data_IF_828262171977
#
_entry.id   IF_828262171977
#
_cell.length_a   1.000
_cell.length_b   1.000
_cell.length_c   1.000
_cell.angle_alpha   90.00
_cell.angle_beta   90.00
_cell.angle_gamma   90.00
#
_symmetry.space_group_name_H-M   'P 1'
#
loop_
_entity.id
_entity.type
_entity.pdbx_description
1 polymer ?
#
# COMPACT_ATOMS: atom_id res chain seq x y z
N UNK A 1 1.53 22.19 -5.94
CA UNK A 1 1.88 21.50 -4.94
C UNK A 1 1.13 21.90 -3.89
N UNK A 2 -0.44 22.22 -3.70
CA UNK A 2 -1.38 22.35 -3.31
C UNK A 2 -1.25 22.18 -1.28
N UNK A 3 -1.37 23.53 -0.34
CA UNK A 3 -1.22 23.32 0.82
C UNK A 3 -2.33 22.09 1.41
N UNK A 4 -3.22 20.91 0.73
CA UNK A 4 -3.33 20.01 1.42
C UNK A 4 -2.37 18.90 1.91
N UNK A 5 -1.46 18.66 0.81
CA UNK A 5 -0.09 18.18 1.18
C UNK A 5 0.14 18.49 1.97
N UNK A 6 0.54 19.57 2.50
CA UNK A 6 0.85 19.97 4.18
C UNK A 6 0.44 19.77 5.60
N UNK A 7 -1.20 19.64 4.87
CA UNK A 7 -1.50 19.29 6.11
C UNK A 7 -1.52 17.70 6.49
N UNK A 8 -2.08 17.44 5.52
CA UNK A 8 -1.98 15.42 5.65
C UNK A 8 -0.43 15.67 6.09
N UNK A 9 0.67 15.91 6.17
CA UNK A 9 2.03 16.01 6.65
C UNK A 9 2.20 16.25 7.76
N UNK A 10 1.16 17.12 8.18
CA UNK A 10 1.38 17.70 9.65
C UNK A 10 0.90 16.85 10.50
N UNK A 11 -0.82 16.50 9.93
CA UNK A 11 -1.26 15.21 10.62
C UNK A 11 -0.59 14.52 11.37
N UNK A 12 0.35 13.19 10.18
CA UNK A 12 0.96 12.61 10.52
C UNK A 12 2.26 12.24 11.56
N UNK A 13 2.66 13.90 11.67
CA UNK A 13 3.65 14.11 12.81
C UNK A 13 3.18 14.24 14.37
N UNK A 14 1.36 14.91 14.51
CA UNK A 14 1.42 15.42 15.88
C UNK A 14 0.90 14.33 16.60
N UNK A 15 0.22 12.91 16.49
CA UNK A 15 -0.03 11.46 16.86
C UNK A 15 0.78 10.89 17.41
N UNK A 16 2.46 11.01 17.13
CA UNK A 16 3.27 9.91 18.49
C UNK A 16 3.53 10.68 19.41
N UNK A 17 3.14 10.84 20.36
CA UNK A 17 3.33 10.62 21.74
C UNK A 17 4.78 9.57 21.82
N UNK A 18 5.83 9.57 22.54
CA UNK A 18 6.50 8.55 22.30
C UNK A 18 6.53 7.79 24.08
N UNK A 19 5.41 6.79 23.83
CA UNK A 19 5.38 5.65 24.88
C UNK A 19 6.63 5.11 24.44
N UNK A 20 7.60 5.30 25.66
CA UNK A 20 8.82 5.17 25.57
C UNK A 20 8.56 3.74 26.31
N UNK A 21 8.16 2.65 25.55
CA UNK A 21 8.40 0.99 25.94
C UNK A 21 8.54 0.28 24.81
N UNK A 22 9.24 0.38 23.23
CA UNK A 22 9.46 -0.21 22.20
C UNK A 22 10.68 -0.75 21.55
N UNK A 23 11.69 -0.56 21.85
CA UNK A 23 12.96 -1.58 21.73
C UNK A 23 13.14 -1.93 20.22
N UNK A 24 12.64 -1.63 19.50
CA UNK A 24 12.80 -1.46 18.09
C UNK A 24 13.29 -0.37 17.56
N UNK A 25 14.15 -1.15 16.66
CA UNK A 25 15.29 0.20 15.74
C UNK A 25 14.60 0.85 15.15
N UNK A 26 14.74 2.47 14.36
CA UNK A 26 13.91 3.02 13.83
C UNK A 26 13.25 2.81 12.65
N UNK A 27 14.20 2.15 12.12
CA UNK A 27 13.82 1.59 10.48
C UNK A 27 12.47 0.13 10.33
N UNK A 28 12.38 0.03 11.59
CA UNK A 28 11.39 -0.98 11.56
C UNK A 28 9.64 -0.15 12.14
N UNK A 29 10.39 0.70 13.60
CA UNK A 29 9.19 1.71 13.67
C UNK A 29 8.65 2.43 13.08
N UNK A 30 9.23 3.15 12.00
CA UNK A 30 8.79 4.43 11.16
C UNK A 30 8.32 3.35 9.42
N UNK A 31 9.59 2.19 9.34
CA UNK A 31 9.37 1.54 7.54
C UNK A 31 7.70 0.98 7.78
N UNK A 32 7.80 0.33 8.76
CA UNK A 32 6.18 -0.81 8.91
C UNK A 32 5.15 0.74 7.97
N UNK A 33 5.29 1.74 8.40
CA UNK A 33 3.66 2.54 8.41
C UNK A 33 4.37 3.46 6.96
N UNK A 34 5.27 3.51 6.72
CA UNK A 34 6.23 4.44 5.39
C UNK A 34 5.74 3.15 3.89
N UNK A 35 6.14 1.84 4.70
CA UNK A 35 6.04 1.10 3.46
C UNK A 35 4.03 0.96 3.42
N UNK A 36 3.21 0.69 4.69
CA UNK A 36 2.42 0.64 4.58
C UNK A 36 0.80 1.84 3.80
N UNK A 37 1.47 2.95 3.95
CA UNK A 37 1.44 3.88 3.17
C UNK A 37 1.79 4.17 1.94
N UNK A 38 3.15 3.97 1.32
CA UNK A 38 3.15 3.77 0.36
C UNK A 38 2.32 2.64 -0.77
N UNK A 39 2.09 1.59 0.01
CA UNK A 39 1.11 0.35 -0.97
C UNK A 39 -0.07 1.13 -1.01
N UNK A 40 -0.39 1.66 0.07
CA UNK A 40 -2.19 2.29 -0.35
C UNK A 40 -1.49 3.43 -1.53
N UNK A 41 -0.63 4.17 -1.33
CA UNK A 41 -0.30 5.54 -2.57
C UNK A 41 -0.24 4.72 -4.01
N UNK A 42 0.51 3.60 -4.36
CA UNK A 42 0.57 3.12 -5.25
C UNK A 42 -0.46 1.93 -5.64
N UNK A 43 -1.10 1.31 -4.83
CA UNK A 43 -2.71 1.26 -5.66
C UNK A 43 -3.21 1.96 -5.89
N UNK A 44 -3.44 3.05 -5.62
CA UNK A 44 -4.03 4.36 -5.97
C UNK A 44 -3.57 4.97 -7.16
N UNK A 45 -2.32 5.32 -7.67
CA UNK A 45 -1.85 5.36 -8.67
C UNK A 45 -1.97 4.27 -9.76
N UNK A 46 -1.96 3.07 -9.51
CA UNK A 46 -2.24 1.62 -10.36
C UNK A 46 -4.07 1.99 -10.51
N UNK A 47 -4.50 2.14 -9.88
CA UNK A 47 -5.99 2.07 -9.70
C UNK A 47 -6.66 3.50 -11.43
N UNK A 48 -5.80 4.61 -11.15
CA UNK A 48 -5.66 6.01 -11.89
C UNK A 48 -4.97 5.43 -13.39
N UNK A 49 -3.64 4.42 -13.34
CA UNK A 49 -3.36 4.48 -14.79
C UNK A 49 -4.47 3.52 -15.57
N UNK A 50 -5.05 2.31 -14.81
CA UNK A 50 -5.98 1.57 -15.34
C UNK A 50 -7.06 2.45 -15.66
N UNK A 51 -7.77 3.22 -15.20
CA UNK A 51 -8.87 4.18 -15.84
C UNK A 51 -8.33 4.68 -16.95
N UNK A 52 -6.82 5.30 -17.19
CA UNK A 52 -6.43 6.20 -18.20
C UNK A 52 -6.60 5.21 -19.10
N UNK A 53 -5.86 3.98 -19.00
CA UNK A 53 -5.89 2.96 -19.77
C UNK A 53 -7.50 2.44 -20.89
N UNK A 54 -8.62 2.26 -19.58
CA UNK A 54 -9.61 2.01 -20.03
C UNK A 54 -10.28 3.23 -20.98
N UNK A 55 -10.14 4.45 -20.35
CA UNK A 55 -10.35 5.73 -20.88
C UNK A 55 -9.82 5.95 -22.97
N UNK A 56 -8.67 5.47 -22.70
CA UNK A 56 -7.91 5.35 -24.22
C UNK A 56 -8.73 4.05 -24.88
N UNK A 57 -8.84 3.42 -24.51
CA UNK A 57 -9.88 1.92 -25.25
C UNK A 57 -11.25 1.95 -25.52
N UNK A 58 -11.64 2.53 -24.52
CA UNK A 58 -13.13 2.94 -24.75
C UNK A 58 -13.46 4.20 -25.94
N UNK A 59 -12.06 5.15 -26.14
CA UNK A 59 -12.46 5.89 -27.44
C UNK A 59 -12.04 5.29 -28.77
N UNK A 60 -11.22 4.23 -28.60
CA UNK A 60 -11.25 3.04 -30.08
C UNK A 60 -12.63 2.42 -30.08
N UNK A 61 -12.89 2.00 -28.67
CA UNK A 61 -14.10 0.99 -29.27
C UNK A 61 -15.53 2.20 -29.39
N UNK A 62 -15.39 2.89 -29.22
CA UNK A 62 -16.39 4.45 -30.30
C UNK A 62 -16.23 4.87 -31.18
N UNK A 63 -14.94 4.55 -31.36
CA UNK A 63 -14.58 5.19 -33.17
C UNK A 63 -14.71 3.92 -34.10
N UNK A 64 -14.43 2.80 -33.65
CA UNK A 64 -14.91 1.51 -33.85
C UNK A 64 -16.43 1.26 -34.51
N UNK A 65 -16.84 1.61 -33.88
CA UNK A 65 -17.92 1.22 -33.73
C UNK A 65 -19.05 2.13 -34.62
N UNK A 66 -18.66 3.37 -34.95
CA UNK A 66 -19.39 4.54 -35.62
C UNK A 66 -19.14 4.18 -36.83
N UNK A 67 -17.18 3.63 -36.51
CA UNK A 67 -17.30 3.72 -38.47
C UNK A 67 -15.99 2.43 -37.97
N UNK A 68 -16.15 1.45 -38.49
CA UNK A 68 -15.60 0.03 -38.75
C UNK A 68 -14.40 0.35 -39.84
N UNK A 69 -14.28 0.86 -40.59
CA UNK A 69 -13.15 0.74 -41.51
C UNK A 69 -12.20 2.04 -40.87
N UNK A 70 -12.39 2.55 -40.13
CA UNK A 70 -11.37 3.28 -38.78
C UNK A 70 -10.51 2.34 -38.42
N UNK A 71 -10.83 1.03 -38.04
CA UNK A 71 -10.12 0.09 -37.45
C UNK A 71 -9.98 -0.76 -38.17
N UNK A 72 -9.56 -0.83 -38.98
CA UNK A 72 -8.76 -1.63 -39.95
C UNK A 72 -7.29 -1.46 -39.53
N UNK A 73 -6.90 -2.84 -39.53
CA UNK A 73 -5.40 -3.47 -39.62
C UNK A 73 -4.49 -3.36 -40.72
N UNK A 74 -3.15 -3.03 -40.46
CA UNK A 74 -2.19 -2.93 -41.16
C UNK A 74 -1.55 -4.26 -41.72
N UNK A 75 -1.13 -4.74 -42.19
CA UNK A 75 -0.06 -6.27 -42.69
C UNK A 75 1.11 -6.04 -41.28
N UNK A 76 1.30 -5.26 -40.53
CA UNK A 76 1.67 -5.85 -39.48
C UNK A 76 1.28 -5.39 -38.24
N UNK A 77 0.12 -5.34 -38.21
CA UNK A 77 -0.55 -5.35 -37.04
C UNK A 77 -1.07 -4.39 -36.57
N UNK A 78 -1.01 -3.47 -36.60
CA UNK A 78 -1.47 -2.31 -36.55
C UNK A 78 -2.35 -1.01 -37.06
N UNK A 79 -3.46 -0.24 -36.32
CA UNK A 79 -4.08 0.00 -36.87
C UNK A 79 -3.76 1.02 -38.08
N UNK A 80 -4.62 1.11 -39.17
CA UNK A 80 -4.45 1.49 -40.57
C UNK A 80 -4.60 3.20 -40.57
N UNK A 81 -5.22 3.63 -39.55
CA UNK A 81 -5.60 5.09 -38.92
C UNK A 81 -4.66 5.51 -37.59
N UNK A 82 -3.43 6.29 -38.16
CA UNK A 82 -2.93 6.85 -37.16
C UNK A 82 -3.50 7.35 -36.00
N UNK A 83 -4.93 8.10 -36.13
CA UNK A 83 -5.55 8.43 -34.42
C UNK A 83 -5.55 7.22 -33.77
N UNK A 84 -5.94 6.43 -34.23
CA UNK A 84 -6.51 4.63 -33.45
C UNK A 84 -5.39 4.16 -32.95
N UNK A 85 -4.06 4.26 -33.65
CA UNK A 85 -3.06 3.38 -33.25
C UNK A 85 -2.21 4.34 -31.77
N UNK A 86 -2.61 5.57 -32.41
CA UNK A 86 -2.24 6.56 -31.37
C UNK A 86 -2.57 6.34 -29.86
N UNK A 87 -3.98 6.25 -29.78
CA UNK A 87 -4.91 5.63 -28.73
C UNK A 87 -4.18 4.46 -28.07
N UNK A 88 -4.37 3.22 -28.66
CA UNK A 88 -4.10 2.01 -28.79
C UNK A 88 -2.91 2.22 -28.01
N UNK A 89 -1.88 2.80 -28.88
CA UNK A 89 -0.33 3.10 -28.09
C UNK A 89 -0.07 3.40 -26.70
N UNK A 90 -1.64 4.75 -26.20
CA UNK A 90 -1.76 5.34 -25.00
C UNK A 90 -1.85 3.89 -24.05
N UNK A 91 -3.13 3.49 -24.35
CA UNK A 91 -3.80 2.51 -23.56
C UNK A 91 -2.67 1.34 -23.10
N UNK A 92 -1.61 0.50 -24.16
CA UNK A 92 -1.08 0.35 -23.66
C UNK A 92 0.35 0.80 -22.55
N UNK A 93 0.60 2.39 -23.11
CA UNK A 93 1.28 2.82 -22.75
C UNK A 93 0.95 2.68 -20.46
N UNK A 94 -0.02 3.46 -20.45
CA UNK A 94 -0.85 3.27 -19.58
C UNK A 94 -0.99 1.79 -18.05
N UNK A 95 -1.41 0.96 -19.33
CA UNK A 95 -1.42 -0.44 -18.85
C UNK A 95 0.09 -0.68 -17.96
N UNK A 96 0.78 -0.59 -18.80
CA UNK A 96 2.32 -0.91 -18.32
C UNK A 96 2.37 -0.43 -16.90
N UNK A 97 2.02 1.36 -16.93
CA UNK A 97 2.29 1.76 -15.83
C UNK A 97 1.14 1.35 -14.47
N UNK A 98 0.30 1.08 -14.64
CA UNK A 98 -0.67 0.41 -14.01
C UNK A 98 -0.34 -1.08 -13.03
N UNK A 99 0.15 -1.79 -14.27
CA UNK A 99 1.11 -2.77 -13.65
C UNK A 99 2.89 -2.87 -12.66
N UNK A 100 3.30 -1.72 -13.07
CA UNK A 100 4.35 -0.89 -12.14
C UNK A 100 3.78 -0.84 -10.83
N UNK A 101 3.09 -0.12 -11.04
CA UNK A 101 2.26 0.33 -9.75
C UNK A 101 1.99 -0.31 -8.75
N UNK A 102 0.87 -1.41 -9.39
CA UNK A 102 0.34 -2.55 -8.37
C UNK A 102 1.50 -3.21 -7.94
N UNK A 103 2.93 -4.13 -8.83
CA UNK A 103 4.10 -4.57 -8.17
C UNK A 103 4.50 -4.14 -7.13
N UNK A 104 4.39 -2.48 -7.16
CA UNK A 104 5.06 -1.89 -6.25
C UNK A 104 4.49 -1.79 -5.10
N UNK A 105 2.89 -1.64 -5.38
CA UNK A 105 2.43 -1.75 -3.75
C UNK A 105 2.57 -3.24 -3.29
N UNK A 106 2.21 -3.94 -3.81
CA UNK A 106 1.40 -5.37 -3.72
C UNK A 106 3.50 -5.48 -2.68
N UNK A 107 4.54 -4.88 -3.27
CA UNK A 107 6.00 -5.18 -2.71
C UNK A 107 6.03 -4.72 -1.54
N UNK A 108 5.57 -3.11 -1.40
CA UNK A 108 5.30 -2.38 -0.03
C UNK A 108 5.01 -2.99 0.91
N UNK A 109 3.44 -3.54 0.49
CA UNK A 109 3.00 -4.32 1.40
C UNK A 109 3.25 -5.37 2.05
N UNK A 110 3.67 -6.44 1.51
CA UNK A 110 4.57 -7.42 2.05
C UNK A 110 5.97 -6.95 2.69
N UNK A 111 6.42 -5.96 2.50
CA UNK A 111 7.81 -5.66 2.90
C UNK A 111 7.02 -4.65 4.66
N UNK A 112 5.96 -4.24 4.65
CA UNK A 112 4.83 -3.92 6.14
C UNK A 112 4.60 -4.99 6.84
N UNK A 113 4.00 -6.06 5.98
CA UNK A 113 3.40 -7.09 6.91
C UNK A 113 4.83 -8.13 7.20
N UNK A 114 5.87 -8.01 6.90
CA UNK A 114 7.17 -8.72 7.28
C UNK A 114 7.75 -7.60 8.67
N UNK A 115 7.58 -6.35 8.54
CA UNK A 115 8.04 -5.27 9.43
C UNK A 115 6.92 -5.88 10.80
N UNK A 116 5.89 -5.99 10.91
CA UNK A 116 4.82 -5.58 11.68
C UNK A 116 5.34 -6.85 12.47
N UNK A 117 5.21 -8.27 11.32
CA UNK A 117 5.56 -9.87 12.15
C UNK A 117 7.00 -9.95 12.53
N UNK A 118 7.63 -9.10 12.31
CA UNK A 118 9.26 -9.25 12.87
C UNK A 118 9.20 -8.58 14.25
N UNK A 119 8.06 -7.51 14.39
CA UNK A 119 8.37 -6.51 15.19
C UNK A 119 7.93 -7.23 16.51
N UNK A 120 6.02 -7.92 16.14
CA UNK A 120 5.58 -9.12 17.29
C UNK A 120 6.09 -10.05 17.49
N UNK A 121 6.99 -10.82 16.90
CA UNK A 121 7.98 -11.99 17.15
C UNK A 121 9.44 -11.83 17.93
N UNK A 122 9.79 -10.30 17.82
CA UNK A 122 10.89 -10.05 19.20
C UNK A 122 10.36 -10.05 20.60
N UNK A 123 10.89 -10.60 21.28
CA UNK A 123 11.28 -10.49 22.67
C UNK A 123 11.91 -8.96 23.28
N UNK A 124 10.62 -8.13 23.21
CA UNK A 124 10.51 -6.62 24.36
C UNK A 124 11.03 -7.39 25.28
N UNK A 125 12.25 -6.84 26.15
CA UNK A 125 13.00 -7.02 27.68
C UNK A 125 11.86 -6.07 28.13
N UNK A 126 11.32 -6.87 29.16
CA UNK A 126 10.30 -6.29 30.52
C UNK A 126 11.29 -5.28 30.85
N UNK A 127 10.15 -4.20 30.56
CA UNK A 127 10.80 -2.71 31.20
C UNK A 127 11.11 -2.79 32.71
N UNK A 128 12.52 -2.53 33.37
CA UNK A 128 12.74 -3.25 34.52
C UNK A 128 12.07 -2.07 35.60
N UNK A 129 11.25 -1.42 35.09
CA UNK A 129 10.45 -0.19 35.68
C UNK A 129 8.47 -0.43 36.05
N UNK A 130 8.39 -1.37 35.86
CA UNK A 130 7.17 -2.35 35.58
C UNK A 130 6.43 -3.29 37.15
N UNK A 131 6.44 -2.59 37.88
CA UNK A 131 6.30 -3.40 39.36
C UNK A 131 5.37 -4.61 39.61
N UNK A 132 4.23 -4.78 37.80
CA UNK A 132 3.39 -5.72 37.95
C UNK A 132 3.46 -6.46 36.88
N UNK A 133 4.08 -7.61 37.74
CA UNK A 133 4.09 -9.03 36.95
C UNK A 133 2.40 -9.12 36.77
N UNK A 134 2.49 -9.63 35.53
CA UNK A 134 0.91 -10.36 34.99
C UNK A 134 1.21 -12.01 35.45
N UNK A 135 0.41 -12.74 36.19
CA UNK A 135 0.12 -13.92 37.03
C UNK A 135 -0.69 -14.85 36.31
N UNK A 136 -0.60 -16.03 35.69
CA UNK A 136 -1.93 -16.93 35.21
C UNK A 136 -1.71 -17.78 36.14
N UNK A 137 -2.49 -18.11 36.93
CA UNK A 137 -2.78 -19.56 37.90
C UNK A 137 -3.81 -20.21 36.87
N UNK A 138 -3.26 -21.48 36.94
CA UNK A 138 -4.04 -22.61 36.98
C UNK A 138 -5.02 -22.55 38.08
N UNK A 139 -6.41 -22.94 38.33
CA UNK A 139 -6.84 -23.21 39.23
C UNK A 139 -8.03 -24.45 38.65
N UNK A 140 -8.29 -25.17 39.71
CA UNK A 140 -8.32 -26.66 39.86
C UNK A 140 -10.02 -27.20 38.44
N UNK A 141 -10.57 -25.88 38.09
CA UNK A 141 -11.80 -25.85 37.44
C UNK A 141 -11.62 -23.93 36.66
N UNK A 142 -10.79 -23.50 36.96
CA UNK A 142 -11.09 -22.35 36.53
C UNK A 142 -9.60 -21.98 36.12
N UNK A 143 -9.61 -20.38 35.27
CA UNK A 143 -7.89 -19.55 34.96
C UNK A 143 -7.76 -18.69 36.21
N UNK A 144 -7.23 -18.11 36.95
CA UNK A 144 -7.17 -16.98 37.79
C UNK A 144 -5.89 -15.89 36.86
N UNK A 145 -6.43 -15.03 36.62
CA UNK A 145 -5.53 -13.81 36.04
C UNK A 145 -5.11 -13.05 37.31
N UNK A 146 -4.37 -12.85 37.44
CA UNK A 146 -3.77 -11.36 38.58
C UNK A 146 -2.61 -10.90 38.31
N UNK A 147 -2.45 -9.47 38.82
CA UNK A 147 -1.32 -8.73 39.31
C UNK A 147 -0.31 -9.01 40.23
N UNK A 148 1.02 -9.47 40.10
CA UNK A 148 1.92 -9.45 41.11
C UNK A 148 2.44 -8.58 41.75
N UNK A 149 2.36 -8.06 42.49
CA UNK A 149 3.21 -6.70 42.44
C UNK A 149 4.75 -7.10 43.67
N UNK A 150 6.31 -6.50 42.80
CA UNK A 150 7.46 -7.03 43.21
C UNK A 150 7.75 -5.25 44.25
N UNK A 151 8.18 -5.33 45.24
CA UNK A 151 8.79 -4.19 45.95
C UNK A 151 9.20 -4.23 46.57
#
# INVERSE_FOLDING_TARGET
MSRACAVLLAITVVLTTPLAAQDTGPLVRYGKWALAAGAIGMNLLAAQAHNRADDAFDQIEEACFLDSAQCLLGPDGSYADRRIEGLYQSSLHYDRSARRWLIAGETALLGAAAMFVWELTRKTHRPDNIPFEPEVRSLRHATGVGLRLSF
#
